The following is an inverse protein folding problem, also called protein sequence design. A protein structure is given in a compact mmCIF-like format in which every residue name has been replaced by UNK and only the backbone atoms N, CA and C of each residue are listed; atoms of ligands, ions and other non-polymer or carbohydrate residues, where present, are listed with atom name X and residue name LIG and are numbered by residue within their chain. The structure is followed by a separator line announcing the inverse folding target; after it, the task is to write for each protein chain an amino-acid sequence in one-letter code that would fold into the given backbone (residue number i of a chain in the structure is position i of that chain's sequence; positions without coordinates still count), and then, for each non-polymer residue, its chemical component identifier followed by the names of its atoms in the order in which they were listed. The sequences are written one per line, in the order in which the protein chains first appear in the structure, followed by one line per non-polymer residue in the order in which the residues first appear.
data_IF_023977708191
#
_entry.id   IF_023977708191
#
_cell.length_a   1.000
_cell.length_b   1.000
_cell.length_c   1.000
_cell.angle_alpha   90.00
_cell.angle_beta   90.00
_cell.angle_gamma   90.00
#
_symmetry.space_group_name_H-M   'P 1'
#
loop_
_entity.id
_entity.type
_entity.pdbx_description
1 polymer ?
#
# COMPACT_ATOMS: atom_id res chain seq x y z
N UNK A 1 -24.02 26.06 -38.26
CA UNK A 1 -22.93 26.70 -36.83
C UNK A 1 -23.28 25.70 -35.64
N UNK A 2 -22.40 24.55 -36.18
CA UNK A 2 -22.00 23.34 -34.71
C UNK A 2 -21.03 23.09 -34.60
N UNK A 3 -19.94 23.35 -34.95
CA UNK A 3 -18.77 23.25 -34.65
C UNK A 3 -18.09 24.01 -33.07
N UNK A 4 -19.30 25.04 -32.48
CA UNK A 4 -18.61 25.59 -31.32
C UNK A 4 -19.41 25.19 -29.77
N UNK A 5 -20.33 24.60 -29.80
CA UNK A 5 -21.53 24.07 -29.06
C UNK A 5 -20.18 22.20 -28.53
N UNK A 6 -19.97 21.64 -29.58
CA UNK A 6 -19.64 20.40 -29.17
C UNK A 6 -17.86 20.60 -29.01
N UNK A 7 -17.49 22.07 -29.14
CA UNK A 7 -15.83 22.00 -28.83
C UNK A 7 -15.97 22.75 -27.18
N UNK A 8 -16.93 23.29 -26.76
CA UNK A 8 -17.15 23.63 -25.59
C UNK A 8 -17.45 22.74 -24.99
N UNK A 9 -18.44 21.92 -25.37
CA UNK A 9 -18.75 20.68 -24.46
C UNK A 9 -17.54 19.77 -24.21
N UNK A 10 -16.50 19.71 -25.19
CA UNK A 10 -15.14 18.83 -25.22
C UNK A 10 -14.55 19.64 -23.79
N UNK A 11 -14.61 21.00 -24.20
CA UNK A 11 -13.59 21.64 -22.86
C UNK A 11 -13.69 21.55 -21.63
N UNK A 12 -15.43 21.60 -21.21
CA UNK A 12 -16.37 21.52 -19.69
C UNK A 12 -15.64 20.43 -19.72
N UNK A 13 -15.49 19.05 -19.92
CA UNK A 13 -15.16 18.07 -19.86
C UNK A 13 -13.56 17.49 -19.56
N UNK A 14 -12.65 18.86 -19.93
CA UNK A 14 -11.21 18.69 -19.56
C UNK A 14 -11.24 19.54 -18.28
N UNK A 15 -10.18 18.84 -17.40
CA UNK A 15 -10.25 18.94 -16.34
C UNK A 15 -11.28 19.38 -15.01
N UNK A 16 -11.83 18.41 -15.02
CA UNK A 16 -12.21 17.93 -13.64
C UNK A 16 -11.04 16.68 -13.05
N UNK A 17 -10.61 17.18 -11.87
CA UNK A 17 -9.88 16.58 -11.03
C UNK A 17 -10.40 15.85 -10.81
N UNK A 18 -9.76 14.27 -10.48
CA UNK A 18 -10.22 12.94 -9.45
C UNK A 18 -10.63 13.65 -7.56
N UNK A 19 -9.84 14.71 -7.09
CA UNK A 19 -10.69 15.26 -6.38
C UNK A 19 -11.91 16.20 -6.26
N UNK A 20 -11.90 16.65 -7.37
CA UNK A 20 -13.61 17.12 -7.92
C UNK A 20 -14.83 16.16 -7.90
N UNK A 21 -14.16 14.79 -8.61
CA UNK A 21 -14.76 13.82 -8.79
C UNK A 21 -15.42 13.23 -7.22
N UNK A 22 -14.44 12.88 -6.25
CA UNK A 22 -14.18 12.38 -5.09
C UNK A 22 -15.31 13.52 -4.26
N UNK A 23 -15.23 14.49 -4.11
CA UNK A 23 -15.83 15.42 -3.22
C UNK A 23 -17.39 15.86 -3.78
N UNK A 24 -17.92 15.43 -5.26
CA UNK A 24 -19.16 15.35 -5.58
C UNK A 24 -19.82 13.71 -5.36
N UNK A 25 -19.20 12.83 -5.46
CA UNK A 25 -19.24 11.64 -4.67
C UNK A 25 -19.89 11.32 -3.45
N UNK A 26 -19.34 12.36 -2.43
CA UNK A 26 -19.31 12.48 -1.06
C UNK A 26 -20.45 13.02 -0.70
N UNK A 27 -20.47 13.88 -1.64
CA UNK A 27 -21.32 15.67 -1.30
C UNK A 27 -23.08 14.94 -1.44
N UNK A 28 -22.60 13.50 -1.88
CA UNK A 28 -24.34 12.66 -1.92
C UNK A 28 -24.85 12.37 -0.31
N UNK A 29 -23.99 11.90 0.45
CA UNK A 29 -24.15 11.67 2.00
C UNK A 29 -24.32 12.97 2.90
N UNK A 30 -25.54 12.91 2.71
CA UNK A 30 -26.24 14.45 3.00
C UNK A 30 -25.77 14.35 4.96
N UNK A 31 -25.08 13.72 5.70
CA UNK A 31 -25.28 13.36 7.25
C UNK A 31 -24.09 14.28 7.62
N UNK A 32 -24.22 15.29 8.69
CA UNK A 32 -23.17 15.86 9.10
C UNK A 32 -21.75 15.31 9.62
N UNK A 33 -22.21 14.01 10.18
CA UNK A 33 -21.58 13.02 11.00
C UNK A 33 -20.74 12.03 10.24
N UNK A 34 -20.77 12.46 9.25
CA UNK A 34 -20.46 11.39 7.90
C UNK A 34 -18.46 11.78 7.90
N UNK A 35 -17.93 10.61 7.94
CA UNK A 35 -16.59 10.67 8.02
C UNK A 35 -16.20 10.30 6.41
N UNK A 36 -16.93 10.27 5.69
CA UNK A 36 -17.10 9.95 4.16
C UNK A 36 -16.47 11.27 3.45
N UNK A 37 -16.74 12.52 3.79
CA UNK A 37 -16.69 13.95 3.47
C UNK A 37 -14.99 14.33 3.59
N UNK A 38 -14.11 13.81 4.53
CA UNK A 38 -13.24 13.47 4.81
C UNK A 38 -12.29 13.41 3.15
N UNK A 39 -12.58 11.96 2.70
CA UNK A 39 -11.75 11.16 1.73
C UNK A 39 -11.26 12.47 0.29
N UNK A 40 -12.25 13.29 -0.12
CA UNK A 40 -11.35 14.15 -0.97
C UNK A 40 -10.14 14.78 -0.81
N UNK A 41 -10.41 15.22 0.78
CA UNK A 41 -9.19 16.05 1.28
C UNK A 41 -7.85 14.93 1.75
N UNK A 42 -8.42 14.40 2.08
CA UNK A 42 -7.06 12.76 2.53
C UNK A 42 -6.87 12.43 1.05
N UNK A 43 -7.33 12.26 -0.26
CA UNK A 43 -6.16 11.98 -1.20
C UNK A 43 -5.46 13.19 -1.32
N UNK A 44 -6.45 14.57 -1.64
CA UNK A 44 -5.39 15.42 -1.90
C UNK A 44 -4.05 15.71 -0.85
N UNK A 45 -4.03 15.35 -0.02
CA UNK A 45 -2.64 15.46 1.48
C UNK A 45 -1.90 14.35 0.84
N UNK A 46 -2.36 12.89 0.11
CA UNK A 46 -1.56 11.84 -0.48
C UNK A 46 -0.98 12.40 -1.46
N UNK A 47 -1.58 12.95 -2.36
CA UNK A 47 -1.13 13.57 -3.70
C UNK A 47 0.15 14.67 -3.47
N UNK A 48 -0.09 15.48 -2.54
CA UNK A 48 0.62 16.60 -2.37
C UNK A 48 1.90 15.52 -1.70
N UNK A 49 1.83 14.95 -0.27
CA UNK A 49 3.05 14.17 -0.08
C UNK A 49 3.55 13.28 -1.12
N UNK A 50 3.05 12.82 -2.24
CA UNK A 50 3.54 11.82 -3.06
C UNK A 50 4.34 12.68 -3.73
N UNK A 51 3.91 13.92 -4.47
CA UNK A 51 4.42 14.79 -5.43
C UNK A 51 5.55 15.60 -4.47
N UNK A 52 5.63 15.63 -3.16
CA UNK A 52 6.69 16.74 -2.80
C UNK A 52 8.03 16.01 -2.69
N UNK A 53 9.31 16.51 -3.62
CA UNK A 53 10.54 16.21 -3.45
C UNK A 53 11.39 15.80 -2.48
N UNK A 54 11.16 16.09 -1.41
CA UNK A 54 11.76 16.01 0.10
C UNK A 54 10.95 14.54 0.84
N UNK A 55 9.78 13.98 0.50
CA UNK A 55 9.25 12.91 0.39
C UNK A 55 10.25 11.46 0.19
N UNK A 56 10.94 10.77 1.25
CA UNK A 56 11.97 9.57 0.92
C UNK A 56 10.97 8.87 0.03
N UNK A 57 11.53 7.86 -0.72
CA UNK A 57 11.07 6.64 -1.16
C UNK A 57 9.96 5.52 -0.52
N UNK A 58 10.56 5.86 0.76
CA UNK A 58 9.74 4.40 1.23
C UNK A 58 8.24 5.62 1.80
N UNK A 59 8.02 6.27 1.88
CA UNK A 59 6.92 7.86 1.95
C UNK A 59 6.00 7.45 0.72
N UNK A 60 6.63 7.63 -0.51
CA UNK A 60 5.90 7.66 -1.71
C UNK A 60 5.52 6.18 -2.14
N UNK A 61 6.18 5.11 -1.44
CA UNK A 61 5.70 3.62 -1.64
C UNK A 61 4.29 3.29 -0.99
N UNK A 62 4.24 3.94 0.31
CA UNK A 62 3.33 4.19 1.39
C UNK A 62 1.97 4.69 0.44
N UNK A 63 2.18 6.44 0.46
CA UNK A 63 1.39 6.65 -0.80
C UNK A 63 0.78 6.28 -2.16
N UNK A 64 1.41 6.23 -2.79
CA UNK A 64 1.52 5.47 -4.20
C UNK A 64 0.57 4.27 -3.64
N UNK A 65 0.89 2.91 -2.72
CA UNK A 65 -0.21 1.99 -2.56
C UNK A 65 -1.47 2.34 -2.02
N UNK A 66 -1.63 3.38 -1.11
CA UNK A 66 -3.13 3.92 -1.17
C UNK A 66 -3.66 4.44 -2.51
N UNK A 67 -2.88 5.16 -2.81
CA UNK A 67 -3.54 6.00 -4.21
C UNK A 67 -3.74 5.00 -5.66
N UNK A 68 -3.09 3.45 -5.30
CA UNK A 68 -3.21 2.44 -6.18
C UNK A 68 -4.58 1.92 -6.11
N UNK A 69 -4.99 1.78 -4.71
CA UNK A 69 -6.49 1.24 -4.33
C UNK A 69 -7.55 1.41 -5.06
N UNK A 70 -7.46 3.45 -4.56
CA UNK A 70 -8.32 4.14 -5.41
C UNK A 70 -8.87 4.16 -6.73
N UNK A 71 -8.11 3.50 -7.50
CA UNK A 71 -8.55 3.05 -8.85
C UNK A 71 -8.16 1.93 -9.36
N UNK A 72 -8.90 0.68 -8.23
CA UNK A 72 -8.76 -0.64 -8.77
C UNK A 72 -10.53 -0.89 -9.17
N UNK A 73 -10.36 -1.39 -10.20
CA UNK A 73 -11.65 -1.83 -11.07
C UNK A 73 -12.63 -2.85 -10.40
N UNK A 74 -12.04 -3.65 -9.10
CA UNK A 74 -12.78 -4.61 -8.51
C UNK A 74 -12.58 -3.95 -6.84
N UNK A 75 -13.31 -3.58 -6.41
CA UNK A 75 -13.41 -2.96 -4.73
C UNK A 75 -13.94 -4.14 -3.95
N UNK A 76 -13.62 -4.11 -2.33
CA UNK A 76 -13.64 -5.11 -1.58
C UNK A 76 -15.39 -4.25 -1.75
N UNK A 77 -15.38 -3.30 -1.82
CA UNK A 77 -17.06 -3.40 -1.18
C UNK A 77 -17.22 -2.53 -2.28
N UNK A 78 -17.92 -3.76 -3.12
CA UNK A 78 -18.89 -3.16 -4.65
C UNK A 78 -19.66 -1.88 -4.45
N UNK A 79 -19.25 -0.99 -4.76
CA UNK A 79 -19.98 0.47 -4.99
C UNK A 79 -21.73 0.85 -5.19
N UNK A 80 -22.08 -0.82 -5.51
CA UNK A 80 -23.17 -1.02 -6.29
C UNK A 80 -24.66 -1.35 -5.20
N UNK A 81 -24.00 -1.21 -3.95
CA UNK A 81 -24.97 -1.52 -2.94
C UNK A 81 -24.90 -1.09 -1.27
N UNK A 82 -24.50 0.05 -1.33
CA UNK A 82 -24.35 0.70 0.00
C UNK A 82 -23.68 2.10 0.24
N UNK A 83 -23.97 2.65 1.16
CA UNK A 83 -23.69 4.24 1.21
C UNK A 83 -22.23 3.94 1.72
N UNK A 84 -22.08 2.78 2.14
CA UNK A 84 -20.33 2.84 2.45
C UNK A 84 -19.22 2.30 0.90
N UNK A 85 -19.76 2.70 -0.02
CA UNK A 85 -18.95 2.19 -1.36
C UNK A 85 -17.28 3.32 -0.85
N UNK A 86 -17.59 4.03 -0.95
CA UNK A 86 -16.09 4.51 -0.92
C UNK A 86 -14.98 4.73 0.70
N UNK A 87 -16.04 3.67 2.00
CA UNK A 87 -15.41 3.39 2.91
C UNK A 87 -14.03 2.48 3.29
N UNK A 88 -13.94 1.99 2.27
CA UNK A 88 -12.67 1.50 2.54
C UNK A 88 -11.58 2.29 1.52
N UNK A 89 -11.77 3.30 0.67
CA UNK A 89 -10.90 4.29 0.17
C UNK A 89 -10.63 5.10 1.06
N UNK A 90 -11.51 5.93 2.42
CA UNK A 90 -11.20 6.40 2.82
C UNK A 90 -10.27 6.16 4.07
N UNK A 91 -10.41 4.31 4.63
CA UNK A 91 -9.70 3.52 5.43
C UNK A 91 -8.31 3.73 4.69
N UNK A 92 -7.98 3.10 3.99
CA UNK A 92 -6.65 3.57 3.35
C UNK A 92 -6.07 4.18 2.94
N UNK A 93 -6.98 5.39 2.58
CA UNK A 93 -6.32 6.77 2.53
C UNK A 93 -5.51 7.39 4.09
N UNK A 94 -6.71 7.00 5.15
CA UNK A 94 -6.39 7.57 6.15
C UNK A 94 -5.05 6.61 7.35
N UNK A 95 -5.38 4.85 7.06
CA UNK A 95 -4.23 4.10 7.33
C UNK A 95 -2.90 4.70 6.94
N UNK A 96 -2.80 5.10 5.34
CA UNK A 96 -1.53 5.52 5.15
C UNK A 96 -0.90 6.75 5.83
N UNK A 97 -1.75 8.00 6.29
CA UNK A 97 -1.35 8.65 6.86
C UNK A 97 -0.78 8.40 7.96
N UNK A 98 -1.75 7.61 9.03
CA UNK A 98 -1.54 7.35 10.55
C UNK A 98 -0.20 6.42 9.75
N UNK A 99 -0.11 5.87 9.34
CA UNK A 99 1.43 4.96 9.06
C UNK A 99 2.74 6.40 8.96
N UNK A 100 2.58 7.16 7.88
CA UNK A 100 3.42 8.47 7.91
C UNK A 100 3.67 9.03 9.52
N UNK A 101 2.55 9.67 9.73
CA UNK A 101 2.69 10.23 11.14
C UNK A 101 3.36 9.52 12.49
N UNK A 102 3.18 7.90 12.48
CA UNK A 102 3.66 6.71 13.52
C UNK A 102 4.68 6.38 12.88
N UNK A 103 5.54 6.22 12.14
CA UNK A 103 6.46 5.35 11.83
C UNK A 103 8.15 6.79 10.89
N UNK A 104 7.16 7.36 10.44
CA UNK A 104 8.09 8.14 9.32
C UNK A 104 8.46 9.68 10.07
N UNK A 105 7.52 10.32 10.70
CA UNK A 105 7.20 11.35 10.30
C UNK A 105 6.24 12.45 10.90
N UNK A 106 5.77 13.46 11.90
CA UNK A 106 4.72 14.05 11.54
C UNK A 106 4.11 15.59 10.85
N UNK A 107 5.70 15.98 10.27
CA UNK A 107 6.13 17.00 10.12
C UNK A 107 5.58 16.76 8.38
N UNK A 108 5.72 15.49 7.92
CA UNK A 108 5.61 15.16 6.18
C UNK A 108 4.34 15.46 5.93
N UNK A 109 3.64 15.37 7.25
CA UNK A 109 1.78 16.03 7.06
C UNK A 109 1.73 17.49 6.76
N UNK A 110 2.01 17.75 7.99
CA UNK A 110 2.19 19.36 8.18
C UNK A 110 2.46 20.41 6.73
N UNK A 111 3.69 20.21 6.63
CA UNK A 111 4.36 20.42 5.51
C UNK A 111 3.92 20.23 4.13
N UNK A 112 2.69 19.38 4.04
CA UNK A 112 1.86 18.98 2.33
C UNK A 112 0.40 19.43 3.23
N UNK A 113 -0.01 20.03 3.92
CA UNK A 113 -1.53 20.28 4.18
C UNK A 113 -1.94 21.64 3.30
N UNK A 114 -1.13 21.93 2.06
CA UNK A 114 -0.61 23.36 1.98
C UNK A 114 -2.63 23.81 0.92
N UNK A 115 -3.42 24.54 1.06
CA UNK A 115 -4.76 24.51 0.35
C UNK A 115 -5.66 23.77 0.86
N UNK A 116 -5.26 22.72 2.17
CA UNK A 116 -6.48 21.74 2.56
C UNK A 116 -6.70 23.05 4.12
N UNK A 117 -8.05 22.74 4.28
CA UNK A 117 -8.53 23.71 5.39
C UNK A 117 -9.51 22.12 6.74
N UNK A 118 -8.72 21.64 7.57
CA UNK A 118 -9.22 21.18 8.82
C UNK A 118 -10.15 21.84 9.57
N UNK A 119 -10.66 21.37 10.09
CA UNK A 119 -11.49 22.04 11.00
C UNK A 119 -10.88 21.15 12.35
N UNK A 120 -10.85 20.53 12.38
CA UNK A 120 -9.66 19.61 13.84
C UNK A 120 -8.34 19.30 13.76
N UNK A 121 -7.81 18.80 14.68
CA UNK A 121 -6.92 18.20 14.81
C UNK A 121 -6.63 17.17 13.81
N UNK A 122 -5.73 17.61 12.89
CA UNK A 122 -5.54 16.54 11.66
C UNK A 122 -4.95 15.06 12.11
N UNK A 123 -4.34 15.41 13.62
CA UNK A 123 -3.75 13.88 13.83
C UNK A 123 -4.50 13.09 14.40
N UNK A 124 -5.69 13.71 15.24
CA UNK A 124 -6.75 13.11 15.52
C UNK A 124 -7.41 13.07 15.40
N UNK A 125 -7.92 13.62 13.99
CA UNK A 125 -9.20 13.02 13.18
C UNK A 125 -8.09 11.90 11.75
N UNK A 126 -7.09 11.80 11.53
CA UNK A 126 -6.18 10.54 10.92
C UNK A 126 -6.75 9.16 12.04
N UNK A 127 -7.18 9.52 13.44
CA UNK A 127 -7.03 8.28 13.89
C UNK A 127 -8.38 7.90 14.51
N UNK A 128 -9.45 9.02 14.34
CA UNK A 128 -11.01 8.86 14.79
C UNK A 128 -11.31 8.16 13.30
N UNK A 129 -10.66 8.45 12.31
CA UNK A 129 -11.38 7.96 11.15
C UNK A 129 -10.96 6.83 10.89
N UNK A 130 -9.93 6.07 10.92
CA UNK A 130 -9.11 4.49 11.02
C UNK A 130 -10.02 4.08 12.09
N UNK A 131 -10.31 4.30 13.23
CA UNK A 131 -10.84 3.47 14.02
C UNK A 131 -12.68 3.33 14.07
N UNK A 132 -13.04 4.49 13.16
CA UNK A 132 -14.62 4.78 12.69
C UNK A 132 -14.92 3.52 12.04
N UNK A 133 -14.04 4.02 10.97
CA UNK A 133 -14.21 2.86 9.22
C UNK A 133 -13.74 1.68 9.69
N UNK A 134 -12.46 1.48 10.43
CA UNK A 134 -12.32 -0.50 11.00
C UNK A 134 -13.60 -1.22 11.75
N UNK A 135 -14.10 -0.06 12.53
CA UNK A 135 -15.21 -0.69 13.47
C UNK A 135 -16.02 -1.00 12.18
N UNK A 136 -16.49 -0.22 11.50
CA UNK A 136 -17.78 -0.45 10.32
C UNK A 136 -17.08 -1.75 9.15
N UNK A 137 -15.63 -1.62 8.96
CA UNK A 137 -15.60 -2.28 7.67
C UNK A 137 -15.15 -3.92 8.62
N UNK A 138 -14.47 -3.98 9.95
CA UNK A 138 -14.30 -5.07 10.60
C UNK A 138 -13.31 -6.00 9.89
N UNK A 139 -13.77 -7.15 9.60
CA UNK A 139 -12.69 -8.02 8.79
C UNK A 139 -12.33 -7.62 7.78
N UNK A 140 -12.85 -6.69 7.05
CA UNK A 140 -12.65 -6.51 5.32
C UNK A 140 -11.10 -5.76 5.72
N UNK A 141 -10.99 -4.80 6.53
CA UNK A 141 -9.71 -3.83 6.86
C UNK A 141 -8.26 -4.64 6.59
N UNK A 142 -8.33 -6.06 6.80
CA UNK A 142 -7.68 -7.07 6.81
C UNK A 142 -7.01 -7.14 5.05
N UNK A 143 -8.14 -7.36 4.55
CA UNK A 143 -8.28 -7.42 3.08
C UNK A 143 -7.88 -6.67 2.15
N UNK A 144 -8.12 -5.51 3.07
CA UNK A 144 -7.67 -4.00 2.15
C UNK A 144 -6.24 -3.97 2.23
N UNK A 145 -5.61 -3.74 3.23
CA UNK A 145 -4.46 -4.29 3.93
C UNK A 145 -3.78 -4.99 2.78
N UNK A 146 -3.85 -6.42 2.67
CA UNK A 146 -3.59 -7.16 1.71
C UNK A 146 -3.30 -6.94 0.28
N UNK A 147 -4.03 -5.88 -0.29
CA UNK A 147 -3.87 -6.01 -1.59
C UNK A 147 -3.33 -5.32 -2.34
N UNK A 148 -3.19 -3.82 -1.21
CA UNK A 148 -1.94 -3.30 -1.54
C UNK A 148 -0.66 -3.60 -0.60
N UNK A 149 -0.61 -4.86 -0.24
CA UNK A 149 0.64 -5.78 0.22
C UNK A 149 0.78 -5.24 1.82
N UNK A 150 0.05 -4.16 2.72
CA UNK A 150 0.82 -4.00 3.86
C UNK A 150 0.54 -4.83 4.70
N UNK A 151 -0.27 -5.76 4.88
CA UNK A 151 -0.08 -6.93 5.54
C UNK A 151 1.42 -7.53 6.03
N UNK A 152 1.89 -7.79 4.76
CA UNK A 152 3.23 -8.54 4.51
C UNK A 152 4.72 -6.93 4.65
N UNK A 153 4.43 -5.99 4.36
CA UNK A 153 4.72 -4.53 4.62
C UNK A 153 5.49 -4.21 5.63
N UNK A 154 5.03 -4.77 7.06
CA UNK A 154 5.79 -4.99 8.03
C UNK A 154 6.72 -6.12 8.37
N UNK A 155 7.15 -6.48 7.55
CA UNK A 155 8.10 -7.14 7.23
C UNK A 155 9.56 -6.61 6.69
N UNK A 156 8.98 -4.94 5.78
CA UNK A 156 9.86 -3.85 5.01
C UNK A 156 10.17 -2.95 6.47
N UNK A 157 8.97 -2.71 7.23
CA UNK A 157 9.59 -2.02 8.89
C UNK A 157 10.74 -2.09 9.31
N UNK A 158 10.61 -3.13 9.50
CA UNK A 158 11.90 -4.19 10.39
C UNK A 158 13.67 -3.62 9.49
N UNK A 159 13.39 -3.12 8.46
CA UNK A 159 14.45 -2.33 7.59
C UNK A 159 14.69 -1.11 8.09
N UNK A 160 13.75 -0.57 8.16
CA UNK A 160 13.41 1.46 8.24
C UNK A 160 13.90 1.73 9.48
N UNK A 161 14.23 0.86 10.11
CA UNK A 161 14.64 1.73 12.02
C UNK A 161 16.24 1.91 11.64
N UNK A 162 16.53 3.07 11.78
CA UNK A 162 17.79 3.86 11.28
C UNK A 162 18.75 3.24 11.89
N UNK A 163 18.53 3.20 13.66
CA UNK A 163 19.52 2.74 14.19
C UNK A 163 20.08 0.93 13.85
N UNK A 164 18.78 0.20 13.53
CA UNK A 164 19.49 -0.99 13.76
C UNK A 164 20.15 -1.72 12.15
N UNK A 165 19.97 -0.42 10.94
CA UNK A 165 20.85 -1.06 9.58
C UNK A 165 21.92 -1.51 9.53
N UNK A 166 22.99 -0.82 10.48
CA UNK A 166 24.22 -1.57 10.55
C UNK A 166 24.48 -2.76 11.02
N UNK A 167 23.78 -3.36 12.18
CA UNK A 167 23.57 -4.38 12.75
C UNK A 167 22.69 -5.55 11.83
N UNK A 168 21.90 -4.98 11.18
CA UNK A 168 21.17 -5.63 10.33
C UNK A 168 21.34 -5.90 9.09
N UNK A 169 22.27 -4.93 8.55
CA UNK A 169 23.31 -5.37 6.98
C UNK A 169 23.50 -6.43 7.03
N UNK A 170 24.38 -6.44 8.07
CA UNK A 170 25.28 -7.38 8.39
C UNK A 170 24.70 -9.04 8.50
N UNK A 171 23.30 -8.92 9.16
CA UNK A 171 22.43 -10.05 9.06
C UNK A 171 21.91 -10.25 8.30
N UNK A 172 21.28 -9.30 7.37
CA UNK A 172 20.76 -9.73 6.09
C UNK A 172 22.03 -10.51 5.08
N UNK A 173 23.01 -10.31 4.90
CA UNK A 173 23.87 -10.39 3.90
C UNK A 173 24.33 -12.01 4.37
N UNK A 174 24.70 -12.33 5.79
CA UNK A 174 24.68 -13.44 6.55
C UNK A 174 23.45 -14.23 5.68
N UNK A 175 22.26 -13.94 5.91
CA UNK A 175 20.65 -14.62 5.79
C UNK A 175 20.99 -14.76 4.51
N UNK A 176 21.27 -14.04 3.53
CA UNK A 176 21.22 -13.80 2.37
C UNK A 176 22.40 -14.93 1.85
N UNK A 177 23.43 -15.03 2.10
CA UNK A 177 24.72 -16.21 2.08
C UNK A 177 24.28 -17.42 2.20
N UNK A 178 23.49 -17.39 3.88
CA UNK A 178 22.77 -18.72 4.30
C UNK A 178 22.01 -19.59 3.01
N UNK A 179 20.58 -18.52 2.54
CA UNK A 179 19.76 -18.87 1.44
C UNK A 179 20.53 -19.36 0.04
N UNK A 180 21.57 -18.56 -0.46
CA UNK A 180 22.54 -19.31 -1.45
C UNK A 180 23.26 -20.21 -0.94
N UNK A 181 24.07 -20.28 -0.38
CA UNK A 181 24.23 -21.70 0.55
C UNK A 181 23.20 -22.87 0.56
N UNK A 182 22.36 -22.59 1.10
CA UNK A 182 21.12 -23.37 0.65
C UNK A 182 20.75 -24.19 -0.65
N UNK A 183 19.86 -22.82 -1.10
CA UNK A 183 20.43 -23.07 -2.68
C UNK A 183 20.63 -23.75 -3.34
N UNK A 184 22.29 -23.80 -3.07
CA UNK A 184 23.54 -24.40 -3.99
C UNK A 184 23.09 -25.77 -3.30
N UNK A 185 23.45 -26.01 -1.97
CA UNK A 185 23.42 -27.19 -1.85
C UNK A 185 21.68 -28.12 -2.03
N UNK A 186 20.69 -27.38 -2.19
CA UNK A 186 19.10 -27.88 -2.35
C UNK A 186 19.66 -28.70 -4.27
N UNK A 187 20.25 -27.52 -4.75
CA UNK A 187 20.44 -28.18 -6.44
C UNK A 187 21.79 -29.13 -6.61
N UNK A 188 22.14 -28.72 -5.72
CA UNK A 188 23.43 -30.01 -5.64
C UNK A 188 22.61 -31.98 -5.42
N UNK A 189 21.72 -31.54 -4.54
CA UNK A 189 21.07 -32.92 -3.60
C UNK A 189 19.83 -33.03 -4.91
N UNK A 190 20.02 -32.18 -5.96
CA UNK A 190 18.52 -32.42 -6.92
C UNK A 190 19.42 -33.00 -8.48
N UNK A 191 20.75 -32.68 -8.17
CA UNK A 191 21.66 -33.19 -9.39
C UNK A 191 22.00 -34.56 -9.22
N UNK A 192 22.41 -34.63 -8.47
CA UNK A 192 22.77 -35.92 -7.61
C UNK A 192 21.83 -37.11 -8.60
N UNK A 193 22.56 -38.17 -9.50
CA UNK A 193 21.76 -39.66 -9.74
C UNK A 193 21.58 -40.64 -8.48
N UNK A 194 20.93 -40.68 -7.35
CA UNK A 194 20.49 -41.77 -6.46
C UNK A 194 18.88 -42.03 -6.43
N UNK A 195 19.20 -43.23 -6.47
CA UNK A 195 17.49 -43.93 -6.56
C UNK A 195 16.90 -44.23 -5.00
N UNK A 196 17.87 -43.90 -4.06
CA UNK A 196 17.64 -44.49 -2.81
C UNK A 196 16.30 -43.78 -2.35
N UNK A 197 15.23 -44.20 -1.89
CA UNK A 197 13.58 -43.66 -1.12
C UNK A 197 14.14 -42.47 -0.64
N UNK A 198 15.04 -42.45 0.18
CA UNK A 198 15.46 -41.08 1.18
C UNK A 198 16.02 -39.93 0.07
N UNK A 199 16.63 -40.26 -0.39
CA UNK A 199 16.89 -38.78 -1.71
C UNK A 199 15.42 -38.46 -2.18
N UNK A 200 14.68 -39.78 -2.54
CA UNK A 200 13.91 -39.19 -3.74
C UNK A 200 12.54 -38.32 -2.68
N UNK A 201 12.19 -38.77 -1.37
CA UNK A 201 11.66 -38.20 -0.20
C UNK A 201 12.59 -37.01 -0.40
N UNK A 202 13.45 -36.69 0.17
CA UNK A 202 14.46 -35.26 0.10
C UNK A 202 14.21 -34.33 -0.89
N UNK A 203 14.06 -34.92 -2.36
CA UNK A 203 13.68 -34.02 -3.31
C UNK A 203 12.17 -33.11 -3.50
N UNK A 204 11.52 -34.37 -3.52
CA UNK A 204 10.01 -33.88 -2.87
C UNK A 204 9.76 -32.90 -2.41
N UNK A 205 10.45 -33.23 -1.01
CA UNK A 205 10.08 -32.25 -0.14
C UNK A 205 10.76 -30.67 -0.39
N UNK A 206 11.80 -30.59 -1.22
CA UNK A 206 12.83 -29.49 -1.55
C UNK A 206 11.88 -28.81 -2.68
N UNK A 207 11.04 -29.55 -3.66
CA UNK A 207 10.68 -28.73 -4.38
C UNK A 207 9.01 -28.48 -4.57
N UNK A 208 8.70 -29.14 -3.24
CA UNK A 208 7.17 -28.78 -2.52
C UNK A 208 7.29 -27.71 -1.97
N UNK A 209 8.42 -27.61 -1.58
CA UNK A 209 8.06 -26.57 -0.09
C UNK A 209 7.70 -24.96 -0.30
N UNK A 210 7.16 -24.09 -0.21
CA UNK A 210 6.25 -23.10 -0.67
C UNK A 210 7.71 -21.89 -0.71
N UNK A 211 8.83 -21.88 -0.05
CA UNK A 211 9.61 -21.16 0.00
C UNK A 211 10.47 -21.75 -1.42
N UNK A 212 10.53 -22.53 -1.55
CA UNK A 212 11.95 -22.96 -2.89
C UNK A 212 12.06 -21.34 -3.99
N UNK A 213 10.62 -21.29 -4.32
CA UNK A 213 10.59 -19.88 -5.50
C UNK A 213 11.38 -19.01 -4.64
N UNK A 214 11.41 -18.94 -3.59
CA UNK A 214 11.92 -17.50 -2.76
C UNK A 214 13.93 -17.54 -3.19
N UNK A 215 13.77 -18.82 -2.81
CA UNK A 215 15.62 -18.95 -2.60
C UNK A 215 16.30 -19.01 -4.17
N UNK A 216 15.39 -19.56 -4.78
CA UNK A 216 15.66 -19.71 -5.99
C UNK A 216 15.91 -18.35 -7.23
N UNK A 217 15.10 -17.30 -6.76
CA UNK A 217 14.80 -16.36 -7.11
C UNK A 217 16.62 -15.36 -5.92
N UNK A 218 16.96 -15.76 -5.22
CA UNK A 218 18.30 -15.15 -4.85
C UNK A 218 19.41 -15.72 -5.14
N UNK A 219 19.39 -16.90 -6.20
CA UNK A 219 20.87 -17.62 -6.79
C UNK A 219 20.97 -16.61 -8.05
N UNK A 220 19.69 -15.92 -8.53
CA UNK A 220 19.79 -15.24 -10.17
C UNK A 220 20.85 -14.12 -9.51
N UNK A 221 20.24 -13.24 -8.82
CA UNK A 221 20.82 -11.96 -8.02
C UNK A 221 21.66 -12.07 -7.74
N UNK A 222 23.03 -13.12 -8.02
CA UNK A 222 24.54 -13.32 -7.11
C UNK A 222 25.05 -13.29 -8.27
N UNK A 223 24.34 -14.08 -9.30
CA UNK A 223 25.30 -13.77 -11.03
C UNK A 223 24.97 -12.95 -11.52
N UNK A 224 23.98 -11.46 -11.21
CA UNK A 224 24.88 -10.31 -12.00
C UNK A 224 25.58 -9.56 -11.13
#
# INVERSE_FOLDING_TARGET
MDNNIDFERKEVLRNKSYYDCLKRAVDNYQDDEDILKYLPDFYQLLCNIGCNNKSQWYTKMLVNAALSYLVLEEDIITDKRSKDGYLDDLYICAYVLKEIRDKVSKNIILDNMGGLDFEDDIFQLIYDIVNRASDILGDKTEKILDIVGFSKFTLFDFLYDQDKTKRLMMRKEKRRLLYAMLAVKANSILEIESETYQMMKLRSLIRTHHEFGEIKRYMEFIHD
#
